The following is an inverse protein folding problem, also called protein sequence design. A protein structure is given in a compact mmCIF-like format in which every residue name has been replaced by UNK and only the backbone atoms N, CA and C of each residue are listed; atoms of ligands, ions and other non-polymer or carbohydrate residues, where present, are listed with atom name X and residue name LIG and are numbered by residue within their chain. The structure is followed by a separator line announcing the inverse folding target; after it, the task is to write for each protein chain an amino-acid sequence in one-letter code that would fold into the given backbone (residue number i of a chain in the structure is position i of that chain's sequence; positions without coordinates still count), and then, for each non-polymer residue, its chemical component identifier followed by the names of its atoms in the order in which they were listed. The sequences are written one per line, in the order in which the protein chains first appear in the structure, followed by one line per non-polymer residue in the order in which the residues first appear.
data_IF_733140608191
#
_entry.id   IF_733140608191
#
_cell.length_a   1.000
_cell.length_b   1.000
_cell.length_c   1.000
_cell.angle_alpha   90.00
_cell.angle_beta   90.00
_cell.angle_gamma   90.00
#
_symmetry.space_group_name_H-M   'P 1'
#
loop_
_entity.id
_entity.type
_entity.pdbx_description
1 polymer ?
#
# COMPACT_ATOMS: atom_id res chain seq x y z
N UNK A 1 17.77 -15.12 24.11
CA UNK A 1 18.67 -15.22 23.28
C UNK A 1 18.55 -15.08 21.69
N UNK A 2 17.21 -14.02 21.86
CA UNK A 2 17.11 -12.86 20.04
C UNK A 2 17.72 -11.89 20.14
N UNK A 3 17.98 -11.20 21.52
CA UNK A 3 18.35 -9.62 21.60
C UNK A 3 20.10 -9.51 21.45
N UNK A 4 20.45 -10.61 20.79
CA UNK A 4 21.86 -10.10 20.14
C UNK A 4 22.32 -10.31 19.06
N UNK A 5 21.37 -10.02 17.92
CA UNK A 5 21.71 -9.78 16.78
C UNK A 5 20.93 -8.42 15.68
N UNK A 6 20.14 -8.04 16.64
CA UNK A 6 18.94 -6.59 16.46
C UNK A 6 20.49 -5.18 16.42
N UNK A 7 21.53 -5.54 17.59
CA UNK A 7 22.40 -4.20 17.84
C UNK A 7 23.55 -4.10 16.84
N UNK A 8 22.95 -4.72 15.52
CA UNK A 8 24.03 -3.95 14.78
C UNK A 8 23.87 -2.53 14.41
N UNK A 9 24.64 -1.39 14.80
CA UNK A 9 24.58 -0.20 14.65
C UNK A 9 24.74 0.14 12.58
N UNK A 10 23.62 0.32 12.21
CA UNK A 10 23.47 0.38 10.89
C UNK A 10 23.66 1.82 10.69
N UNK A 11 24.48 2.46 9.56
CA UNK A 11 25.26 3.03 9.09
C UNK A 11 23.84 4.41 9.05
N UNK A 12 23.15 5.61 9.46
CA UNK A 12 22.29 6.01 8.87
C UNK A 12 22.79 6.45 7.50
N UNK A 13 21.99 6.18 7.01
CA UNK A 13 22.01 6.81 5.13
C UNK A 13 21.55 8.33 5.06
N UNK A 14 22.64 9.06 5.72
CA UNK A 14 22.58 10.66 6.16
C UNK A 14 23.19 10.82 4.54
N UNK A 15 21.85 10.97 3.48
CA UNK A 15 22.19 11.97 2.35
C UNK A 15 22.36 13.29 2.24
N UNK A 16 24.02 13.75 2.11
CA UNK A 16 24.63 14.86 2.61
C UNK A 16 23.62 15.93 1.60
N UNK A 17 22.97 17.16 2.54
CA UNK A 17 22.13 18.06 1.62
C UNK A 17 20.82 17.56 1.09
N UNK A 18 20.92 16.35 1.44
CA UNK A 18 19.24 15.82 0.48
C UNK A 18 17.91 15.69 1.50
N UNK A 19 16.85 15.91 0.96
CA UNK A 19 15.58 15.30 2.21
C UNK A 19 15.71 13.46 2.18
N UNK A 20 15.15 12.94 3.71
CA UNK A 20 15.30 11.88 3.80
C UNK A 20 14.81 10.70 2.62
N UNK A 21 15.26 9.54 2.55
CA UNK A 21 14.83 8.82 1.61
C UNK A 21 13.48 8.54 1.93
N UNK A 22 12.77 7.71 0.66
CA UNK A 22 11.31 7.11 0.98
C UNK A 22 11.77 5.44 0.68
N UNK A 23 11.16 4.93 2.04
CA UNK A 23 11.26 3.79 1.86
C UNK A 23 10.16 3.12 1.37
N UNK A 24 10.33 1.75 0.90
CA UNK A 24 9.14 1.48 -0.35
C UNK A 24 9.28 -0.40 0.48
N UNK A 25 8.24 -0.70 1.20
CA UNK A 25 8.25 -2.30 1.61
C UNK A 25 7.70 -2.78 0.35
N UNK A 26 8.60 -3.37 -0.39
CA UNK A 26 7.86 -4.34 -1.95
C UNK A 26 7.89 -5.55 -1.79
N UNK A 27 7.44 -6.27 -3.22
CA UNK A 27 7.73 -7.74 -2.98
C UNK A 27 6.32 -8.08 -3.14
N UNK A 28 4.97 -7.41 -2.87
CA UNK A 28 3.66 -7.61 -2.36
C UNK A 28 2.76 -7.32 -3.74
N UNK A 29 2.92 -7.68 -5.48
CA UNK A 29 4.20 -8.60 -5.64
C UNK A 29 5.27 -7.61 -6.30
N UNK A 30 6.25 -8.47 -6.68
CA UNK A 30 7.64 -7.81 -7.26
C UNK A 30 7.33 -7.02 -8.86
N UNK A 31 6.52 -6.83 -9.43
CA UNK A 31 5.89 -6.44 -10.73
C UNK A 31 5.37 -4.93 -10.31
N UNK A 32 4.34 -5.10 -9.39
CA UNK A 32 3.42 -3.85 -8.78
C UNK A 32 4.74 -3.26 -8.11
N UNK A 33 5.65 -3.76 -7.01
CA UNK A 33 7.47 -2.44 -6.21
C UNK A 33 7.45 -2.12 -7.72
N UNK A 34 8.25 -2.89 -8.67
CA UNK A 34 8.86 -2.34 -10.11
C UNK A 34 8.41 -1.14 -11.02
N UNK A 35 6.65 -1.48 -10.92
CA UNK A 35 5.51 -0.63 -11.76
C UNK A 35 5.35 0.79 -10.83
N UNK A 36 5.71 0.49 -9.22
CA UNK A 36 5.66 1.90 -8.64
C UNK A 36 6.66 2.69 -8.54
N UNK A 37 8.02 2.21 -8.51
CA UNK A 37 9.27 2.52 -8.95
C UNK A 37 9.29 3.58 -10.07
N UNK A 38 8.43 2.85 -11.43
CA UNK A 38 8.81 3.33 -12.48
C UNK A 38 7.70 4.52 -12.46
N UNK A 39 6.90 4.60 -11.83
CA UNK A 39 5.89 5.86 -11.59
C UNK A 39 6.33 6.95 -10.74
N UNK A 40 7.12 6.44 -9.87
CA UNK A 40 8.01 7.03 -8.52
C UNK A 40 8.69 8.37 -9.85
N UNK A 41 9.53 7.48 -10.56
CA UNK A 41 10.78 8.18 -11.75
C UNK A 41 9.94 9.04 -12.29
N UNK A 42 8.60 8.60 -13.41
CA UNK A 42 8.27 9.33 -14.18
C UNK A 42 7.11 10.52 -13.69
N UNK A 43 7.29 10.21 -12.39
CA UNK A 43 6.04 11.52 -11.74
C UNK A 43 6.51 12.71 -11.12
N UNK A 44 7.74 12.55 -11.08
CA UNK A 44 9.06 13.66 -10.91
C UNK A 44 9.28 14.66 -11.77
N UNK A 45 8.15 15.67 -11.98
CA UNK A 45 9.01 16.84 -12.88
C UNK A 45 10.51 17.36 -12.74
N UNK A 46 11.65 16.77 -12.72
CA UNK A 46 12.74 17.05 -12.36
C UNK A 46 13.24 16.78 -13.80
N UNK A 47 14.49 18.22 -14.30
CA UNK A 47 15.13 18.21 -15.02
C UNK A 47 16.54 17.45 -14.87
N UNK A 48 16.79 17.07 -13.23
CA UNK A 48 18.11 16.24 -13.70
C UNK A 48 17.68 14.72 -12.24
N UNK A 49 18.88 14.18 -12.94
CA UNK A 49 18.91 13.06 -11.90
C UNK A 49 18.68 13.42 -10.50
N UNK A 50 19.63 14.02 -9.85
CA UNK A 50 19.72 14.75 -8.56
C UNK A 50 18.57 15.21 -7.92
N UNK A 51 17.71 15.14 -8.51
CA UNK A 51 16.35 16.31 -8.56
C UNK A 51 15.06 14.76 -7.81
N UNK A 52 15.54 13.84 -8.41
CA UNK A 52 14.57 12.60 -8.05
C UNK A 52 14.59 12.54 -6.61
N UNK A 53 13.21 11.74 -6.08
CA UNK A 53 13.14 11.58 -4.59
C UNK A 53 14.21 10.67 -4.37
N UNK A 54 15.02 10.48 -3.64
CA UNK A 54 15.71 9.37 -3.10
C UNK A 54 15.07 8.42 -2.27
N UNK A 55 15.02 7.23 -2.58
CA UNK A 55 14.02 5.97 -2.49
C UNK A 55 15.13 4.93 -1.90
N UNK A 56 14.63 3.98 -0.72
CA UNK A 56 15.09 2.43 -0.41
C UNK A 56 14.54 1.86 -0.54
N UNK A 57 14.08 0.51 -1.83
CA UNK A 57 13.13 -0.16 -1.86
C UNK A 57 13.55 -1.63 -1.48
N UNK A 58 12.54 -2.57 -0.17
CA UNK A 58 13.08 -3.28 -0.04
C UNK A 58 12.14 -4.56 -0.26
N UNK A 59 12.36 -5.01 -1.27
CA UNK A 59 11.69 -5.77 -2.04
C UNK A 59 11.99 -7.56 -2.14
N UNK A 60 11.42 -8.02 -1.14
CA UNK A 60 11.74 -9.47 -0.92
C UNK A 60 10.10 -10.50 -0.88
N UNK A 61 10.23 -11.04 -2.48
CA UNK A 61 8.45 -12.00 -2.27
C UNK A 61 8.43 -13.13 -1.56
N UNK A 62 8.84 -13.00 -0.08
CA UNK A 62 8.77 -13.95 0.89
C UNK A 62 7.84 -13.33 2.18
N UNK A 63 7.03 -12.59 1.66
CA UNK A 63 5.97 -11.59 2.82
C UNK A 63 5.19 -12.97 2.30
N UNK A 64 4.40 -13.69 3.70
CA UNK A 64 2.98 -14.77 3.24
C UNK A 64 1.85 -14.00 2.09
N UNK A 65 0.56 -14.62 1.75
CA UNK A 65 0.00 -14.17 0.69
C UNK A 65 -0.77 -13.81 1.97
N UNK A 66 -1.25 -12.24 1.47
CA UNK A 66 -2.33 -11.27 2.16
C UNK A 66 -3.84 -11.95 2.26
N UNK A 67 -4.11 -12.62 1.44
CA UNK A 67 -5.86 -12.58 1.47
C UNK A 67 -5.66 -13.70 1.62
N UNK A 68 -4.80 -14.73 1.86
CA UNK A 68 -5.45 -16.04 2.73
C UNK A 68 -4.88 -16.17 3.82
N UNK A 69 -3.76 -15.08 4.22
CA UNK A 69 -3.58 -14.72 5.95
C UNK A 69 -5.11 -14.18 6.10
N UNK A 70 -5.61 -12.94 5.88
CA UNK A 70 -6.79 -12.42 6.11
C UNK A 70 -7.88 -13.25 6.06
N UNK A 71 -7.77 -14.36 5.14
CA UNK A 71 -9.14 -15.19 5.07
C UNK A 71 -8.84 -16.54 6.24
N UNK A 72 -7.92 -16.63 6.99
CA UNK A 72 -7.61 -17.54 8.01
C UNK A 72 -7.59 -17.02 9.74
N UNK A 73 -7.65 -15.24 9.35
CA UNK A 73 -7.46 -14.90 10.42
C UNK A 73 -5.95 -14.62 10.98
N UNK A 74 -4.68 -14.67 10.39
CA UNK A 74 -3.44 -14.32 10.19
C UNK A 74 -3.06 -13.49 10.08
N UNK A 75 -2.21 -13.06 11.08
CA UNK A 75 -1.29 -11.79 11.29
C UNK A 75 0.05 -11.82 10.64
N UNK A 76 0.63 -13.30 9.43
CA UNK A 76 2.17 -13.48 9.56
C UNK A 76 2.32 -12.60 8.22
N UNK A 77 1.69 -11.79 7.28
CA UNK A 77 2.15 -10.86 6.65
C UNK A 77 2.43 -9.62 7.49
N UNK A 78 1.29 -9.01 8.35
CA UNK A 78 1.58 -7.79 8.52
C UNK A 78 2.81 -7.93 9.57
N UNK A 79 3.12 -8.84 10.08
CA UNK A 79 4.55 -8.96 11.59
C UNK A 79 5.69 -8.51 9.91
N UNK A 80 5.64 -9.42 9.04
CA UNK A 80 6.61 -9.30 8.15
C UNK A 80 6.91 -7.76 7.27
N UNK A 81 5.70 -7.15 7.39
CA UNK A 81 5.68 -5.82 6.88
C UNK A 81 6.15 -4.68 7.77
N UNK A 82 5.46 -5.05 8.94
CA UNK A 82 6.19 -3.94 10.26
C UNK A 82 7.87 -4.12 10.04
N UNK A 83 8.41 -5.67 10.11
CA UNK A 83 9.73 -5.54 10.60
C UNK A 83 10.25 -4.61 9.36
N UNK A 84 9.79 -4.94 8.16
CA UNK A 84 10.93 -4.52 7.17
C UNK A 84 10.66 -2.71 6.84
N UNK A 85 9.70 -2.37 6.95
CA UNK A 85 9.23 -0.75 7.67
C UNK A 85 9.94 -0.02 8.75
N UNK A 86 9.87 -1.06 9.73
CA UNK A 86 10.91 -0.39 10.62
C UNK A 86 12.42 -0.37 10.81
N UNK A 87 12.86 -1.18 9.29
CA UNK A 87 13.85 -1.35 8.91
C UNK A 87 14.49 0.02 8.28
N UNK A 88 13.61 0.10 7.43
CA UNK A 88 14.15 1.34 6.21
C UNK A 88 13.80 2.26 7.22
N UNK A 89 12.96 2.42 8.13
CA UNK A 89 12.73 3.42 9.35
C UNK A 89 14.07 3.89 9.72
N UNK A 90 14.47 2.46 10.32
CA UNK A 90 15.98 2.34 10.93
C UNK A 90 16.97 2.68 10.29
N UNK A 91 16.96 2.50 8.93
CA UNK A 91 18.28 3.00 7.66
C UNK A 91 17.87 4.54 7.45
N UNK A 92 17.30 5.24 8.42
CA UNK A 92 17.03 6.72 7.74
C UNK A 92 15.90 7.30 6.96
N UNK A 93 14.92 6.34 6.47
CA UNK A 93 13.78 6.83 5.31
C UNK A 93 12.64 7.72 6.50
N UNK A 94 12.71 8.90 5.80
CA UNK A 94 11.51 9.87 6.26
C UNK A 94 9.89 9.17 6.29
N UNK A 95 9.26 8.54 5.56
CA UNK A 95 8.40 8.04 5.16
C UNK A 95 8.38 6.39 4.70
N UNK A 96 7.16 5.72 4.67
CA UNK A 96 7.27 4.36 4.11
C UNK A 96 5.96 4.28 3.25
N UNK A 97 6.20 3.85 1.80
CA UNK A 97 5.51 3.11 1.06
C UNK A 97 5.03 1.91 1.07
N UNK A 98 3.87 1.76 0.66
CA UNK A 98 3.57 -0.06 0.56
C UNK A 98 2.67 -0.01 -0.79
N UNK A 99 3.64 -0.56 -1.96
CA UNK A 99 2.62 -0.82 -3.33
C UNK A 99 1.84 -2.15 -3.17
N UNK A 100 1.27 -1.90 -2.41
CA UNK A 100 -0.23 -3.44 -2.10
C UNK A 100 -1.17 -3.06 -1.41
N UNK A 101 -2.33 -2.99 -2.30
CA UNK A 101 -4.15 -3.11 -1.66
C UNK A 101 -4.09 -3.54 -0.64
N UNK A 102 -3.88 -4.59 -0.49
CA UNK A 102 -4.60 -5.80 0.42
C UNK A 102 -3.71 -5.77 1.86
N UNK A 103 -2.35 -4.84 1.69
CA UNK A 103 -1.43 -4.69 2.73
C UNK A 103 -2.15 -3.68 3.75
N UNK A 104 -3.05 -2.59 2.95
CA UNK A 104 -3.50 -1.10 3.58
C UNK A 104 -4.54 -2.09 4.68
N UNK A 105 -5.19 -3.28 4.60
CA UNK A 105 -6.13 -3.95 5.61
C UNK A 105 -5.44 -3.47 6.78
N UNK A 106 -3.90 -3.84 7.02
CA UNK A 106 -3.47 -3.78 8.44
C UNK A 106 -2.95 -1.82 8.71
N UNK A 107 -3.27 -1.01 7.84
CA UNK A 107 -3.00 0.41 7.31
C UNK A 107 -2.47 1.01 8.99
N UNK A 108 -3.61 0.60 9.88
CA UNK A 108 -3.67 1.32 11.27
C UNK A 108 -2.33 0.84 12.19
N UNK A 109 -2.26 -0.29 11.91
CA UNK A 109 -1.41 -1.03 12.92
C UNK A 109 0.12 -1.06 12.45
N UNK A 110 -0.08 -0.97 11.22
CA UNK A 110 1.45 -0.53 10.28
C UNK A 110 2.14 1.32 10.62
N UNK A 111 1.00 1.72 10.60
CA UNK A 111 1.57 3.73 11.01
C UNK A 111 1.62 3.31 12.57
N UNK A 112 0.52 2.35 13.43
CA UNK A 112 0.99 2.25 14.72
C UNK A 112 2.39 1.91 15.10
N UNK A 113 3.02 1.33 14.57
CA UNK A 113 4.63 0.50 14.87
C UNK A 113 5.59 1.82 14.10
N UNK A 114 5.23 2.74 13.39
CA UNK A 114 6.05 3.82 12.77
C UNK A 114 5.92 4.75 13.71
N UNK A 115 7.55 5.14 13.48
CA UNK A 115 7.29 7.30 14.30
C UNK A 115 7.27 8.07 13.20
N UNK A 116 7.49 7.23 11.85
CA UNK A 116 7.55 7.88 10.37
C UNK A 116 6.26 7.92 9.70
N UNK A 117 6.02 8.64 9.34
CA UNK A 117 4.71 8.42 8.00
C UNK A 117 4.31 7.60 7.32
N UNK A 118 3.27 6.54 7.42
CA UNK A 118 3.06 5.91 6.12
C UNK A 118 2.07 6.45 4.99
N UNK A 119 2.28 6.65 3.80
CA UNK A 119 2.04 7.21 2.83
C UNK A 119 0.80 6.31 2.27
N UNK A 120 -0.41 6.11 2.75
CA UNK A 120 -1.69 5.34 2.88
C UNK A 120 -2.44 5.48 1.71
N UNK A 121 -2.15 4.48 0.33
CA UNK A 121 -2.21 4.69 -1.13
C UNK A 121 -3.95 4.82 -1.06
N UNK A 122 -4.68 4.63 -0.32
CA UNK A 122 -6.08 4.03 -0.31
C UNK A 122 -6.74 5.43 0.56
N UNK A 123 -5.83 6.20 1.64
CA UNK A 123 -6.60 7.41 1.97
C UNK A 123 -6.07 8.43 1.23
N UNK A 124 -5.16 8.40 0.06
CA UNK A 124 -4.75 9.39 -0.60
C UNK A 124 -5.47 8.80 -1.92
N UNK A 125 -5.63 8.06 -2.38
CA UNK A 125 -6.74 7.62 -3.71
C UNK A 125 -8.10 8.30 -3.64
N UNK A 126 -8.72 7.96 -2.25
CA UNK A 126 -9.84 8.55 -1.65
C UNK A 126 -9.96 10.35 -1.71
N UNK A 127 -9.27 10.81 -1.65
CA UNK A 127 -9.00 12.41 -1.18
C UNK A 127 -9.08 12.58 -2.68
N UNK A 128 -7.95 12.27 -3.55
CA UNK A 128 -7.91 12.17 -4.81
C UNK A 128 -8.89 12.62 -5.64
N UNK A 129 -10.24 11.22 -5.56
CA UNK A 129 -11.32 11.27 -6.00
C UNK A 129 -12.40 12.43 -5.37
N UNK A 130 -12.47 12.73 -4.15
CA UNK A 130 -12.93 13.36 -3.44
C UNK A 130 -12.56 15.50 -3.78
N UNK A 131 -10.88 15.61 -3.99
CA UNK A 131 -10.26 16.81 -4.48
C UNK A 131 -10.94 16.91 -6.16
N UNK A 132 -11.01 15.91 -6.95
CA UNK A 132 -11.28 15.80 -8.18
C UNK A 132 -12.89 16.01 -8.52
N UNK A 133 -13.65 15.77 -7.66
CA UNK A 133 -15.10 15.67 -7.80
C UNK A 133 -15.94 16.94 -6.71
N UNK A 134 -15.29 17.33 -5.75
CA UNK A 134 -16.17 18.24 -5.08
C UNK A 134 -17.43 17.60 -4.65
N UNK A 135 -18.49 18.86 -5.01
CA UNK A 135 -19.41 18.50 -3.76
C UNK A 135 -20.38 17.10 -4.46
N UNK A 136 -19.68 16.60 -5.72
CA UNK A 136 -20.40 15.44 -6.60
C UNK A 136 -20.18 14.33 -6.45
N UNK A 137 -18.79 14.24 -5.23
CA UNK A 137 -18.06 12.57 -4.95
C UNK A 137 -18.73 11.84 -4.43
N UNK A 138 -19.90 12.57 -3.37
CA UNK A 138 -20.69 11.24 -3.03
C UNK A 138 -22.09 10.76 -3.80
N UNK A 139 -22.14 11.20 -5.41
CA UNK A 139 -22.62 10.93 -6.52
C UNK A 139 -22.45 10.08 -7.23
N UNK A 140 -21.41 9.88 -7.35
CA UNK A 140 -20.20 9.16 -7.88
C UNK A 140 -20.51 7.49 -8.04
N UNK A 141 -20.56 6.65 -8.73
CA UNK A 141 -20.54 5.10 -8.48
C UNK A 141 -19.19 4.87 -8.79
N UNK A 142 -18.38 4.62 -7.78
CA UNK A 142 -17.57 3.36 -8.19
C UNK A 142 -17.66 2.09 -8.30
N UNK A 143 -16.47 1.85 -9.18
CA UNK A 143 -16.03 -0.06 -8.98
C UNK A 143 -14.72 -0.18 -8.86
N UNK A 144 -14.56 -0.96 -7.64
CA UNK A 144 -13.34 -1.45 -7.14
C UNK A 144 -12.60 -2.91 -7.45
N UNK A 145 -12.00 -2.73 -8.24
CA UNK A 145 -11.16 -3.86 -8.98
C UNK A 145 -10.11 -4.65 -7.90
N UNK A 146 -9.56 -5.47 -7.50
CA UNK A 146 -9.01 -6.29 -6.28
C UNK A 146 -8.99 -7.46 -6.06
N UNK A 147 -8.14 -7.47 -5.16
CA UNK A 147 -8.19 -9.06 -4.38
C UNK A 147 -9.49 -9.46 -3.69
N UNK A 148 -9.58 -10.66 -4.19
CA UNK A 148 -10.73 -11.12 -2.92
C UNK A 148 -11.31 -10.44 -1.76
N UNK A 149 -9.83 -10.14 -0.88
CA UNK A 149 -9.83 -9.68 0.51
C UNK A 149 -9.87 -8.19 0.33
N UNK A 150 -9.54 -7.12 -0.83
CA UNK A 150 -9.38 -6.24 -0.58
C UNK A 150 -11.15 -5.76 -1.23
N UNK A 151 -12.15 -6.46 -1.92
CA UNK A 151 -13.40 -6.77 -2.32
C UNK A 151 -14.08 -6.54 -1.10
N UNK A 152 -13.90 -7.65 -0.62
CA UNK A 152 -14.56 -8.31 0.77
C UNK A 152 -14.74 -7.56 1.77
N UNK A 153 -13.56 -7.18 2.02
CA UNK A 153 -13.39 -5.95 3.43
C UNK A 153 -13.50 -4.54 3.34
N UNK A 154 -13.58 -4.44 2.13
CA UNK A 154 -14.45 -2.90 1.90
C UNK A 154 -12.83 -1.84 2.11
N UNK A 155 -12.16 -2.05 1.63
CA UNK A 155 -10.96 -1.25 1.70
C UNK A 155 -11.10 -0.02 1.02
N UNK A 156 -11.45 0.11 0.02
CA UNK A 156 -11.83 1.32 -0.70
C UNK A 156 -13.58 1.88 -0.66
N UNK A 157 -14.27 0.98 -0.12
CA UNK A 157 -15.72 1.20 0.24
C UNK A 157 -16.34 1.30 1.48
N UNK A 158 -16.68 2.85 1.73
CA UNK A 158 -17.61 2.38 3.01
C UNK A 158 -18.86 1.68 3.25
N UNK A 159 -19.00 0.70 4.43
CA UNK A 159 -19.83 -0.52 4.22
C UNK A 159 -21.12 0.44 4.62
N UNK A 160 -21.77 1.42 3.97
CA UNK A 160 -22.90 2.01 4.05
C UNK A 160 -24.53 0.93 3.74
N UNK A 161 -24.44 0.16 5.52
CA UNK A 161 -25.52 -0.96 5.28
C UNK A 161 -27.38 -0.18 5.19
N UNK A 162 -27.28 1.19 5.08
CA UNK A 162 -28.60 2.14 4.85
C UNK A 162 -28.42 2.80 3.49
N UNK A 163 -27.41 2.30 2.64
CA UNK A 163 -27.31 3.33 1.48
C UNK A 163 -27.21 2.54 0.07
N UNK A 164 -26.97 0.64 0.13
CA UNK A 164 -27.03 0.06 -0.47
C UNK A 164 -28.65 -1.21 -0.13
N UNK A 165 -29.58 -1.44 -0.95
CA UNK A 165 -30.51 -2.25 -0.26
C UNK A 165 -29.48 -4.21 -0.57
N UNK A 166 -29.90 -4.82 0.42
CA UNK A 166 -29.54 -5.82 1.10
C UNK A 166 -29.07 -6.77 -0.10
N UNK A 167 -28.81 -6.62 -1.23
CA UNK A 167 -28.51 -7.58 -2.37
C UNK A 167 -27.59 -6.74 -3.58
N UNK A 168 -26.44 -6.85 -3.20
CA UNK A 168 -24.83 -6.54 -4.55
C UNK A 168 -23.76 -6.53 -4.14
N UNK A 169 -23.49 -7.32 -2.97
CA UNK A 169 -21.75 -7.71 -2.97
C UNK A 169 -22.27 -8.89 -3.98
N UNK A 170 -22.14 -8.64 -5.64
CA UNK A 170 -21.88 -9.98 -6.16
C UNK A 170 -20.69 -10.38 -6.41
N UNK A 171 -20.44 -11.72 -5.44
CA UNK A 171 -19.21 -12.39 -6.13
C UNK A 171 -18.84 -12.85 -7.24
N UNK A 172 -18.02 -12.77 -7.61
CA UNK A 172 -17.30 -12.99 -9.10
C UNK A 172 -17.98 -13.98 -9.97
N UNK A 173 -18.88 -15.27 -9.48
CA UNK A 173 -19.40 -15.87 -10.35
C UNK A 173 -20.46 -15.66 -11.33
N UNK A 174 -20.87 -14.02 -10.87
CA UNK A 174 -21.56 -13.65 -11.84
C UNK A 174 -21.35 -12.87 -12.93
N UNK A 175 -19.40 -12.15 -12.81
CA UNK A 175 -18.88 -11.36 -13.67
C UNK A 175 -18.40 -12.19 -14.64
N UNK A 176 -17.84 -13.70 -14.17
CA UNK A 176 -16.96 -14.07 -15.07
C UNK A 176 -18.18 -14.78 -16.57
N UNK A 177 -19.09 -15.01 -16.40
CA UNK A 177 -20.03 -14.85 -17.61
C UNK A 177 -20.76 -14.16 -17.99
N UNK A 178 -20.01 -13.22 -17.67
CA UNK A 178 -20.59 -11.53 -18.34
C UNK A 178 -19.49 -10.50 -19.02
N UNK A 179 -18.44 -11.07 -19.07
CA UNK A 179 -16.90 -10.84 -19.57
C UNK A 179 -17.03 -11.20 -21.33
N UNK A 180 -17.61 -10.61 -21.87
CA UNK A 180 -17.43 -10.98 -23.15
C UNK A 180 -17.33 -9.15 -24.11
N UNK A 181 -16.75 -8.50 -23.64
CA UNK A 181 -16.59 -7.66 -25.08
C UNK A 181 -17.01 -6.08 -23.83
N UNK A 182 -16.32 -5.36 -23.53
CA UNK A 182 -16.15 -3.88 -24.07
C UNK A 182 -14.40 -3.52 -24.09
N UNK A 183 -14.25 -3.02 -26.08
CA UNK A 183 -12.86 -2.59 -25.94
C UNK A 183 -12.36 -1.30 -25.10
#
# INVERSE_FOLDING_TARGET
MIDVMLQRNFPSCELPNQRKPLGVVGGMGTLATAKFLEALARKSRFETDQDHIPFICLSAPNIPDRSQAISIGSDAPLRQIVERASWLEKAGCGAIAIPCNTAHLWATEIKQALSVKLIDMVEITKQAIDVSHGSEAHNLRSITLGTNATMQHGLYVERNENSFGKGRCRRLKTLQNGTARII
#
